data_IF_881350164508
#
_entry.id   IF_881350164508
#
_cell.length_a   1.000
_cell.length_b   1.000
_cell.length_c   1.000
_cell.angle_alpha   90.00
_cell.angle_beta   90.00
_cell.angle_gamma   90.00
#
_symmetry.space_group_name_H-M   'P 1'
#
loop_
_entity.id
_entity.type
_entity.pdbx_description
1 polymer ?
#
# COMPACT_ATOMS: atom_id res chain seq x y z
N UNK A 1 -24.45 12.12 -12.28
CA UNK A 1 -25.16 11.14 -10.72
C UNK A 1 -25.51 9.80 -11.41
N UNK A 2 -26.52 9.89 -12.46
CA UNK A 2 -26.47 8.65 -12.79
C UNK A 2 -25.39 8.00 -13.52
N UNK A 3 -24.75 8.71 -13.88
CA UNK A 3 -23.03 7.95 -14.64
C UNK A 3 -22.61 7.13 -13.50
N UNK A 4 -22.29 7.57 -12.55
CA UNK A 4 -21.79 7.08 -11.15
C UNK A 4 -22.16 5.72 -10.95
N UNK A 5 -23.57 5.65 -10.74
CA UNK A 5 -24.12 4.70 -10.27
C UNK A 5 -23.80 3.23 -11.69
N UNK A 6 -23.84 4.00 -13.06
CA UNK A 6 -23.86 3.20 -14.34
C UNK A 6 -21.85 2.76 -14.32
N UNK A 7 -21.45 3.35 -13.51
CA UNK A 7 -20.01 3.31 -13.18
C UNK A 7 -19.63 1.85 -12.26
N UNK A 8 -20.38 1.94 -11.71
CA UNK A 8 -20.28 0.37 -10.81
C UNK A 8 -21.01 -1.09 -11.39
N UNK A 9 -21.85 -0.85 -12.68
CA UNK A 9 -22.28 -1.42 -13.55
C UNK A 9 -21.16 -1.74 -14.73
N UNK A 10 -19.86 -0.87 -14.98
CA UNK A 10 -19.05 -1.02 -16.01
C UNK A 10 -18.06 -2.28 -14.81
N UNK A 11 -18.58 -3.11 -14.12
CA UNK A 11 -16.72 -3.97 -14.02
C UNK A 11 -16.58 -4.25 -15.72
N UNK A 12 -15.35 -3.51 -15.70
CA UNK A 12 -14.84 -3.53 -16.68
C UNK A 12 -14.37 -5.01 -17.40
N UNK A 13 -15.10 -5.65 -18.51
CA UNK A 13 -14.68 -6.59 -19.55
C UNK A 13 -13.55 -5.63 -20.31
N UNK A 14 -12.81 -6.38 -19.23
CA UNK A 14 -11.21 -6.48 -20.08
C UNK A 14 -11.13 -7.82 -20.26
N UNK A 15 -10.41 -7.56 -21.54
CA UNK A 15 -9.77 -8.60 -22.11
C UNK A 15 -8.49 -8.79 -22.16
N UNK A 16 -7.88 -9.23 -21.38
CA UNK A 16 -6.69 -10.47 -21.00
C UNK A 16 -6.45 -11.48 -21.72
N UNK A 17 -5.89 -11.69 -22.55
CA UNK A 17 -5.15 -12.66 -23.62
C UNK A 17 -5.22 -14.15 -23.05
N UNK A 18 -6.59 -14.51 -23.30
CA UNK A 18 -6.42 -16.12 -23.32
C UNK A 18 -7.80 -17.10 -22.86
N UNK A 19 -8.48 -15.90 -22.08
CA UNK A 19 -9.69 -16.68 -21.54
C UNK A 19 -10.78 -16.03 -21.73
N UNK A 20 -11.58 -16.11 -22.44
CA UNK A 20 -13.11 -15.30 -23.28
C UNK A 20 -14.26 -15.66 -22.17
N UNK A 21 -14.22 -14.65 -21.56
CA UNK A 21 -16.33 -14.28 -21.66
C UNK A 21 -16.63 -15.36 -20.93
N UNK A 22 -16.62 -16.02 -20.10
CA UNK A 22 -17.14 -17.32 -19.26
C UNK A 22 -18.00 -16.55 -18.02
N UNK A 23 -19.30 -15.95 -17.95
CA UNK A 23 -20.03 -15.78 -16.79
C UNK A 23 -19.99 -17.66 -16.04
N UNK A 24 -19.29 -17.82 -14.97
CA UNK A 24 -19.56 -18.63 -14.33
C UNK A 24 -20.93 -18.84 -13.64
N UNK A 25 -21.96 -19.57 -14.22
CA UNK A 25 -23.10 -19.85 -13.31
C UNK A 25 -22.87 -20.78 -11.97
N UNK A 26 -23.14 -20.15 -10.87
CA UNK A 26 -22.91 -21.14 -9.47
C UNK A 26 -24.01 -22.22 -9.06
N UNK A 27 -24.90 -21.60 -10.19
CA UNK A 27 -26.30 -22.46 -9.17
C UNK A 27 -27.12 -23.44 -10.76
N UNK A 28 -27.35 -24.35 -10.44
CA UNK A 28 -27.82 -25.23 -11.29
C UNK A 28 -28.96 -24.56 -12.17
N UNK A 29 -29.82 -23.07 -11.38
CA UNK A 29 -31.24 -22.97 -11.86
C UNK A 29 -30.47 -21.20 -12.74
N UNK A 30 -28.61 -21.24 -12.87
CA UNK A 30 -28.65 -19.91 -13.76
C UNK A 30 -28.94 -18.59 -12.91
N UNK A 31 -29.32 -18.49 -11.69
CA UNK A 31 -29.85 -17.31 -11.41
C UNK A 31 -28.27 -16.39 -10.67
N UNK A 32 -27.05 -17.12 -10.47
CA UNK A 32 -25.93 -16.54 -9.41
C UNK A 32 -25.07 -16.99 -10.46
N UNK A 33 -24.49 -15.32 -10.73
CA UNK A 33 -23.08 -15.00 -11.56
C UNK A 33 -22.20 -14.97 -10.37
N UNK A 34 -21.02 -15.62 -10.95
CA UNK A 34 -19.31 -15.45 -10.86
C UNK A 34 -18.89 -14.46 -11.59
N UNK A 35 -18.46 -13.50 -11.29
CA UNK A 35 -17.34 -12.62 -11.80
C UNK A 35 -16.00 -13.19 -11.60
N UNK A 36 -15.08 -13.89 -12.49
CA UNK A 36 -13.63 -14.25 -11.55
C UNK A 36 -12.99 -12.52 -12.02
N UNK A 37 -12.48 -11.89 -11.55
CA UNK A 37 -12.13 -10.75 -11.15
C UNK A 37 -10.36 -10.93 -11.08
N UNK A 38 -10.44 -10.73 -12.38
CA UNK A 38 -8.89 -10.24 -13.51
C UNK A 38 -8.35 -9.03 -13.03
N UNK A 39 -9.21 -8.72 -12.32
CA UNK A 39 -9.36 -6.63 -11.79
C UNK A 39 -9.03 -6.47 -10.55
N UNK A 40 -9.91 -7.40 -9.52
CA UNK A 40 -9.89 -7.52 -8.03
C UNK A 40 -8.82 -6.60 -7.60
N UNK A 41 -8.81 -5.54 -6.72
CA UNK A 41 -7.92 -5.22 -5.77
C UNK A 41 -7.00 -6.80 -5.09
N UNK A 42 -7.21 -7.66 -4.93
CA UNK A 42 -6.67 -9.10 -4.68
C UNK A 42 -7.04 -10.19 -5.99
N UNK A 43 -6.39 -10.19 -6.98
CA UNK A 43 -6.28 -11.37 -8.10
C UNK A 43 -6.57 -12.50 -7.83
N UNK A 44 -6.66 -13.14 -6.98
CA UNK A 44 -6.69 -14.73 -6.56
C UNK A 44 -7.78 -14.63 -5.66
N UNK A 45 -9.27 -13.93 -5.83
CA UNK A 45 -10.35 -14.32 -5.43
C UNK A 45 -11.61 -14.17 -6.28
N UNK A 46 -12.58 -15.34 -6.03
CA UNK A 46 -13.48 -15.01 -6.90
C UNK A 46 -15.00 -14.81 -6.16
N UNK A 47 -14.97 -13.49 -6.83
CA UNK A 47 -16.46 -12.74 -6.13
C UNK A 47 -17.85 -13.18 -6.83
N UNK A 48 -18.37 -13.79 -6.24
CA UNK A 48 -19.86 -14.11 -6.21
C UNK A 48 -21.16 -12.14 -6.22
N UNK A 49 -21.73 -11.99 -7.50
CA UNK A 49 -22.10 -11.15 -7.28
C UNK A 49 -24.06 -11.08 -7.69
N UNK A 50 -24.38 -11.42 -6.50
CA UNK A 50 -26.23 -12.03 -6.87
C UNK A 50 -26.85 -10.84 -7.39
N UNK A 51 -26.41 -9.41 -7.04
CA UNK A 51 -27.62 -8.73 -7.42
C UNK A 51 -26.80 -7.43 -8.28
N UNK A 52 -25.77 -8.07 -8.99
CA UNK A 52 -25.10 -7.31 -10.12
C UNK A 52 -25.94 -6.63 -10.90
N UNK A 53 -27.19 -6.98 -11.19
CA UNK A 53 -27.71 -6.10 -12.12
C UNK A 53 -29.15 -5.29 -11.69
N UNK A 54 -29.14 -5.28 -10.02
CA UNK A 54 -29.73 -4.59 -9.64
C UNK A 54 -29.58 -2.85 -9.40
N UNK A 55 -30.50 -2.63 -10.13
CA UNK A 55 -30.60 -1.22 -9.73
C UNK A 55 -30.64 -0.69 -8.53
N UNK A 56 -30.66 0.75 -7.62
CA UNK A 56 -30.92 1.25 -6.43
C UNK A 56 -32.24 1.28 -6.44
N UNK A 57 -33.31 1.15 -7.21
CA UNK A 57 -34.23 1.44 -6.76
C UNK A 57 -34.88 -0.41 -6.94
N UNK A 58 -34.60 -1.48 -7.66
CA UNK A 58 -34.84 -2.41 -6.97
C UNK A 58 -34.56 -2.97 -5.57
N UNK A 59 -33.14 -2.20 -5.40
CA UNK A 59 -32.75 -2.47 -3.94
C UNK A 59 -33.47 -2.12 -2.61
N UNK A 60 -33.94 -0.50 -3.13
CA UNK A 60 -34.75 -0.20 -1.80
C UNK A 60 -36.46 -0.56 -1.71
N UNK A 61 -36.96 -0.99 -3.15
CA UNK A 61 -37.99 -1.94 -2.97
C UNK A 61 -38.29 -3.15 -2.19
N UNK A 62 -37.13 -3.42 -2.48
CA UNK A 62 -36.93 -4.79 -2.06
C UNK A 62 -36.47 -4.65 -0.52
N UNK A 63 -35.96 -3.50 -0.33
CA UNK A 63 -35.66 -3.48 1.15
C UNK A 63 -37.02 -2.75 2.01
N UNK A 64 -37.90 -2.23 1.41
CA UNK A 64 -39.59 -1.50 1.65
C UNK A 64 -40.63 -2.75 1.88
N UNK A 65 -40.75 -3.66 0.68
CA UNK A 65 -41.70 -4.65 0.49
C UNK A 65 -41.59 -5.52 1.52
N UNK A 66 -39.56 -6.02 1.84
CA UNK A 66 -39.97 -7.02 3.05
C UNK A 66 -39.51 -6.57 4.23
N UNK A 67 -39.86 -5.28 4.58
CA UNK A 67 -39.78 -4.38 5.96
C UNK A 67 -38.47 -4.86 6.42
N UNK A 68 -37.14 -4.78 5.67
CA UNK A 68 -35.65 -4.65 6.20
C UNK A 68 -35.73 -3.78 7.06
N UNK A 69 -34.96 -4.26 8.21
CA UNK A 69 -34.04 -3.00 9.23
C UNK A 69 -33.25 -2.56 8.00
N UNK A 70 -32.90 -0.79 7.71
CA UNK A 70 -31.42 -0.49 7.32
C UNK A 70 -31.08 0.64 8.18
N UNK A 71 -29.75 0.90 7.67
CA UNK A 71 -29.21 2.08 8.37
C UNK A 71 -29.90 3.29 8.51
N UNK A 72 -29.95 3.98 9.76
CA UNK A 72 -30.70 5.08 10.30
C UNK A 72 -29.90 6.30 9.27
N UNK A 73 -29.48 6.43 9.22
CA UNK A 73 -28.31 7.34 8.10
C UNK A 73 -29.59 8.01 6.92
N UNK A 74 -29.79 6.72 5.80
CA UNK A 74 -30.19 6.69 4.85
C UNK A 74 -31.51 7.37 5.04
N UNK A 75 -32.39 7.52 6.14
CA UNK A 75 -33.57 8.26 6.37
C UNK A 75 -33.23 9.90 6.72
N UNK A 76 -31.31 9.96 6.93
CA UNK A 76 -32.01 11.65 6.82
C UNK A 76 -31.03 12.11 6.09
N UNK A 77 -31.34 11.14 4.86
CA UNK A 77 -31.10 11.55 3.30
C UNK A 77 -29.61 11.43 2.72
N UNK A 78 -28.80 10.73 3.46
CA UNK A 78 -27.25 10.17 3.33
C UNK A 78 -27.62 8.83 2.28
N UNK A 79 -26.74 9.08 0.53
CA UNK A 79 -27.08 8.13 -0.20
C UNK A 79 -26.16 7.24 -0.25
N UNK A 80 -25.00 7.06 0.71
CA UNK A 80 -24.11 6.27 1.41
C UNK A 80 -23.44 6.14 2.48
N UNK A 81 -23.75 4.97 3.33
CA UNK A 81 -23.13 4.93 4.42
C UNK A 81 -21.88 4.47 4.32
N UNK A 82 -20.93 5.17 5.31
CA UNK A 82 -19.55 4.96 5.25
C UNK A 82 -19.12 5.44 6.47
N UNK A 83 -17.62 5.82 6.25
CA UNK A 83 -17.33 6.80 7.64
C UNK A 83 -17.39 8.01 7.33
N UNK A 84 -17.67 8.40 8.71
CA UNK A 84 -18.16 9.70 8.88
C UNK A 84 -17.88 11.02 7.98
N UNK A 85 -16.32 10.92 8.14
CA UNK A 85 -15.90 11.66 7.46
C UNK A 85 -14.51 11.55 6.30
N UNK A 86 -15.28 11.60 4.42
CA UNK A 86 -14.22 10.71 3.99
C UNK A 86 -14.12 11.95 2.07
N UNK A 87 -12.87 11.94 2.20
CA UNK A 87 -12.67 13.08 1.11
C UNK A 87 -13.33 12.69 -0.59
N UNK A 88 -13.59 11.19 -0.67
CA UNK A 88 -14.54 10.60 -1.63
C UNK A 88 -16.06 10.98 -1.06
N UNK A 89 -16.71 11.85 -0.35
CA UNK A 89 -17.85 11.62 0.12
C UNK A 89 -18.56 13.16 -0.70
N UNK A 90 -20.19 12.79 -0.68
CA UNK A 90 -20.18 14.43 -1.59
C UNK A 90 -20.57 15.21 -0.94
N UNK A 91 -20.43 16.35 -1.51
CA UNK A 91 -21.18 17.87 -0.83
C UNK A 91 -22.27 17.90 -0.04
N UNK A 92 -23.07 16.66 -0.37
CA UNK A 92 -24.35 16.41 -0.60
C UNK A 92 -24.76 16.11 1.36
N UNK A 93 -23.32 14.84 1.29
CA UNK A 93 -23.26 14.28 2.85
C UNK A 93 -22.61 15.00 3.83
N UNK A 94 -21.93 15.77 3.34
CA UNK A 94 -21.22 17.09 4.19
C UNK A 94 -22.08 17.88 4.69
N UNK A 95 -22.84 18.74 3.73
CA UNK A 95 -23.58 19.55 4.25
C UNK A 95 -24.93 18.73 5.39
N UNK A 96 -25.36 17.41 4.95
CA UNK A 96 -26.21 16.86 6.09
C UNK A 96 -25.29 16.47 7.68
N UNK A 97 -23.96 16.39 7.46
CA UNK A 97 -23.22 16.12 8.48
C UNK A 97 -23.18 17.49 9.24
N UNK A 98 -22.82 18.71 8.62
CA UNK A 98 -22.65 19.67 8.93
C UNK A 98 -24.71 20.21 10.09
N UNK A 99 -25.45 19.55 9.60
CA UNK A 99 -26.94 19.66 10.03
C UNK A 99 -26.85 18.95 10.99
N UNK A 100 -26.39 17.51 11.07
CA UNK A 100 -27.29 16.32 12.04
C UNK A 100 -25.78 16.24 12.75
N UNK A 101 -24.64 16.96 12.90
CA UNK A 101 -24.12 16.62 13.77
C UNK A 101 -23.08 17.62 13.78
N UNK A 102 -23.60 18.75 14.39
CA UNK A 102 -22.82 20.60 13.84
C UNK A 102 -21.47 20.60 15.23
N UNK A 103 -21.22 19.84 16.08
CA UNK A 103 -19.98 19.48 16.72
C UNK A 103 -18.98 18.56 16.42
N UNK A 104 -19.50 17.42 15.81
CA UNK A 104 -18.18 16.71 14.80
C UNK A 104 -17.61 17.67 13.67
N UNK A 105 -18.59 17.83 12.79
CA UNK A 105 -18.24 18.86 11.63
C UNK A 105 -17.78 20.38 12.49
N UNK A 106 -17.66 20.85 13.33
CA UNK A 106 -16.52 22.26 13.71
C UNK A 106 -15.33 21.60 14.41
N UNK A 107 -15.55 20.15 15.11
CA UNK A 107 -13.86 19.77 15.60
C UNK A 107 -12.87 19.49 14.59
N UNK A 108 -13.95 18.93 13.12
CA UNK A 108 -12.90 17.93 12.00
C UNK A 108 -12.63 19.63 11.03
N UNK A 109 -13.34 20.38 10.85
CA UNK A 109 -13.43 21.85 10.18
C UNK A 109 -11.94 22.39 11.03
N UNK A 110 -11.92 22.40 12.13
CA UNK A 110 -10.74 22.97 13.24
C UNK A 110 -9.45 22.34 12.91
N UNK A 111 -9.75 20.77 12.91
CA UNK A 111 -8.38 19.92 12.37
C UNK A 111 -7.67 20.75 11.54
N UNK A 112 -8.46 20.34 10.53
CA UNK A 112 -8.19 20.75 9.13
C UNK A 112 -7.64 22.21 8.82
N UNK A 113 -8.24 23.00 9.63
CA UNK A 113 -7.77 24.70 9.29
C UNK A 113 -6.34 24.28 10.20
N UNK A 114 -5.98 23.78 10.88
CA UNK A 114 -4.97 23.94 11.98
C UNK A 114 -3.92 23.38 11.18
N UNK A 115 -3.93 22.56 10.44
CA UNK A 115 -2.92 21.25 9.67
C UNK A 115 -2.63 22.53 8.04
N UNK A 116 -3.75 22.91 7.76
CA UNK A 116 -3.68 23.55 6.44
C UNK A 116 -2.64 24.98 6.87
N UNK A 117 -2.96 25.62 8.07
CA UNK A 117 -1.95 26.61 9.02
C UNK A 117 -0.17 26.10 9.04
N UNK A 118 -0.46 24.80 9.46
CA UNK A 118 0.73 24.24 9.91
C UNK A 118 1.51 23.67 8.44
N UNK A 119 0.85 23.38 7.36
CA UNK A 119 1.47 23.34 6.38
C UNK A 119 1.66 24.36 5.23
N UNK A 120 1.58 25.63 5.74
CA UNK A 120 1.65 26.82 4.72
C UNK A 120 0.90 27.39 4.25
N UNK A 121 -0.39 26.48 3.60
CA UNK A 121 -1.41 27.23 3.08
C UNK A 121 -1.86 29.07 3.16
N UNK A 122 -1.59 29.54 2.10
CA UNK A 122 -2.13 31.41 2.39
C UNK A 122 -3.20 31.21 3.36
N UNK A 123 -4.39 30.41 2.39
CA UNK A 123 -5.63 30.68 3.36
C UNK A 123 -6.30 29.55 3.89
N UNK A 124 -6.18 29.06 5.00
CA UNK A 124 -6.67 27.43 5.18
C UNK A 124 -8.23 27.80 5.42
N UNK A 125 -8.48 28.44 5.85
CA UNK A 125 -9.83 28.72 5.83
C UNK A 125 -10.62 27.81 4.46
N UNK A 126 -10.73 28.68 3.36
CA UNK A 126 -10.96 29.12 2.09
C UNK A 126 -10.37 27.61 1.59
N UNK A 127 -9.25 27.13 1.60
CA UNK A 127 -8.85 25.90 1.15
C UNK A 127 -9.60 24.59 1.91
N UNK A 128 -10.22 24.65 3.18
CA UNK A 128 -11.33 23.81 3.97
C UNK A 128 -12.31 23.75 3.29
N UNK A 129 -13.21 24.93 3.37
CA UNK A 129 -14.54 25.18 2.63
C UNK A 129 -14.87 24.97 1.45
N UNK A 130 -13.72 25.58 0.38
CA UNK A 130 -13.38 25.04 -1.10
C UNK A 130 -12.98 23.98 -1.17
N UNK A 131 -13.15 22.65 -0.08
CA UNK A 131 -12.81 21.41 -0.11
C UNK A 131 -11.64 20.80 -1.01
N UNK A 132 -10.76 21.68 -1.46
CA UNK A 132 -9.22 21.19 -1.62
C UNK A 132 -8.62 20.83 -0.99
N UNK A 133 -8.73 20.45 0.50
CA UNK A 133 -8.01 19.28 1.28
C UNK A 133 -8.60 18.03 0.53
N UNK A 134 -9.05 17.54 0.01
CA UNK A 134 -9.39 16.50 -0.54
C UNK A 134 -8.48 15.56 -1.47
N UNK A 135 -8.28 16.79 -2.15
CA UNK A 135 -6.99 16.41 -3.31
C UNK A 135 -5.76 16.33 -2.56
N UNK A 136 -5.81 16.73 -1.17
CA UNK A 136 -4.00 16.38 -0.68
C UNK A 136 -3.69 14.83 -1.51
N UNK A 137 -2.85 14.86 -1.58
CA UNK A 137 -1.95 13.62 -1.86
C UNK A 137 -0.31 13.82 -1.01
N UNK A 138 0.44 13.04 -0.61
CA UNK A 138 1.72 13.08 0.30
C UNK A 138 1.70 13.55 1.79
N UNK A 139 2.73 12.99 2.40
CA UNK A 139 3.27 13.29 3.53
C UNK A 139 3.62 14.68 4.23
N UNK A 140 3.17 16.05 3.41
CA UNK A 140 3.36 16.99 3.98
C UNK A 140 2.60 17.23 5.22
N UNK A 141 3.71 17.98 6.32
CA UNK A 141 2.90 17.96 7.54
C UNK A 141 2.75 17.07 8.87
N UNK A 142 2.91 15.80 8.12
CA UNK A 142 3.35 14.41 8.81
C UNK A 142 4.62 13.86 9.03
N UNK A 143 4.74 13.47 10.52
CA UNK A 143 6.15 12.81 10.61
C UNK A 143 6.69 12.15 9.75
N UNK A 144 7.85 12.20 8.87
CA UNK A 144 8.19 11.50 7.76
C UNK A 144 9.35 10.92 8.08
N UNK A 145 8.57 9.55 8.58
CA UNK A 145 10.13 8.57 9.44
C UNK A 145 11.04 8.27 7.75
N UNK A 146 11.03 8.22 6.97
CA UNK A 146 11.44 7.85 5.85
C UNK A 146 12.90 9.04 5.06
N UNK A 147 12.86 10.03 6.13
CA UNK A 147 13.78 11.52 5.94
C UNK A 147 15.17 10.96 5.82
N UNK A 148 15.41 9.71 6.85
CA UNK A 148 16.45 9.62 7.73
C UNK A 148 17.64 7.88 6.88
N UNK A 149 16.89 8.02 5.69
CA UNK A 149 17.92 6.65 5.10
C UNK A 149 18.99 7.36 4.45
N UNK A 150 20.45 7.14 5.10
CA UNK A 150 21.32 7.91 4.48
C UNK A 150 22.11 6.63 3.84
N UNK A 151 22.09 6.67 2.23
CA UNK A 151 23.03 5.49 1.75
C UNK A 151 24.49 6.52 1.20
N UNK A 152 25.66 5.50 1.59
CA UNK A 152 26.79 6.23 1.21
C UNK A 152 27.42 4.77 0.62
N UNK A 153 28.45 5.32 -0.52
CA UNK A 153 29.29 4.33 -0.76
C UNK A 153 30.11 3.95 -0.05
N UNK A 154 30.53 2.68 0.19
CA UNK A 154 31.77 1.93 0.74
C UNK A 154 32.91 2.55 -0.23
N UNK A 155 33.66 3.20 0.62
CA UNK A 155 35.04 3.81 -0.31
C UNK A 155 36.10 2.99 -0.39
N UNK A 156 35.37 1.78 0.70
CA UNK A 156 37.15 0.50 0.57
C UNK A 156 36.54 -0.47 -0.04
N UNK A 157 35.61 -0.68 -0.70
CA UNK A 157 35.19 -1.87 -0.90
C UNK A 157 34.35 -1.80 -2.24
N UNK A 158 34.65 -2.40 -3.34
CA UNK A 158 33.73 -2.30 -4.38
C UNK A 158 32.35 -2.66 -4.49
N UNK A 159 31.08 -2.34 -5.20
CA UNK A 159 29.88 -3.03 -4.99
C UNK A 159 29.36 -3.03 -3.54
N UNK A 160 29.73 -2.38 -2.71
CA UNK A 160 29.29 -2.35 -1.29
C UNK A 160 28.78 -0.66 -1.06
N UNK A 161 27.37 -1.14 -0.63
CA UNK A 161 26.90 0.35 0.11
C UNK A 161 26.88 -0.25 1.78
N UNK A 162 26.69 1.55 2.31
CA UNK A 162 26.51 1.66 3.50
C UNK A 162 24.79 2.23 3.95
N UNK A 163 24.24 1.79 4.42
CA UNK A 163 23.09 2.03 4.73
C UNK A 163 22.55 2.82 5.97
N UNK A 164 22.42 3.86 6.73
CA UNK A 164 21.46 3.88 7.69
C UNK A 164 20.11 4.15 8.06
N UNK A 165 19.60 3.54 9.22
CA UNK A 165 17.95 3.33 8.99
C UNK A 165 17.88 3.74 10.36
N UNK A 166 16.71 3.91 10.69
CA UNK A 166 16.27 4.46 12.68
C UNK A 166 15.91 3.65 13.32
N UNK A 167 15.09 2.26 12.38
CA UNK A 167 14.43 1.22 13.11
C UNK A 167 15.71 0.31 13.47
N UNK A 168 15.97 -0.25 14.61
CA UNK A 168 16.75 -1.23 15.19
C UNK A 168 16.85 -2.69 13.97
N UNK A 169 17.98 -3.02 14.05
CA UNK A 169 17.67 -4.31 13.19
C UNK A 169 17.29 -5.62 14.28
N UNK A 170 16.16 -6.41 13.43
CA UNK A 170 15.70 -7.31 14.56
C UNK A 170 15.65 -8.37 13.32
N UNK A 171 14.89 -9.77 13.94
CA UNK A 171 14.91 -10.89 13.41
C UNK A 171 13.81 -10.77 12.04
N UNK A 172 12.99 -9.70 11.97
CA UNK A 172 12.21 -9.35 10.94
C UNK A 172 13.11 -8.69 9.45
N UNK A 173 13.99 -8.07 9.82
CA UNK A 173 14.59 -7.57 8.85
C UNK A 173 15.02 -8.90 7.73
N UNK A 174 14.97 -10.25 7.85
CA UNK A 174 15.54 -11.24 6.94
C UNK A 174 14.20 -11.57 5.92
N UNK A 175 13.02 -11.21 6.84
CA UNK A 175 11.91 -11.54 5.60
C UNK A 175 11.89 -10.50 4.68
N UNK A 176 12.27 -8.90 4.70
CA UNK A 176 12.22 -7.94 4.03
C UNK A 176 13.75 -8.16 3.02
N UNK A 177 14.73 -9.03 3.46
CA UNK A 177 15.57 -9.47 2.33
C UNK A 177 15.53 -10.36 1.38
N UNK A 178 14.11 -11.38 1.94
CA UNK A 178 14.06 -12.84 0.66
C UNK A 178 13.55 -12.54 -0.31
N UNK A 179 13.04 -11.36 -0.87
CA UNK A 179 12.76 -10.57 -2.19
C UNK A 179 13.94 -10.50 -3.13
N UNK A 180 15.30 -10.04 -2.60
CA UNK A 180 16.87 -10.16 -2.97
C UNK A 180 17.50 -10.94 -3.07
N UNK A 181 16.94 -12.44 -2.71
CA UNK A 181 17.79 -13.63 -2.67
C UNK A 181 16.82 -15.04 -1.76
N UNK A 182 17.30 -16.43 -1.83
CA UNK A 182 16.88 -16.73 -1.25
C UNK A 182 17.87 -16.94 -0.04
N UNK A 183 17.92 -16.99 1.30
CA UNK A 183 18.53 -17.19 2.56
C UNK A 183 19.28 -18.47 2.38
N UNK A 184 20.74 -18.04 2.58
CA UNK A 184 21.34 -19.61 2.73
C UNK A 184 21.94 -19.92 3.78
N UNK A 185 21.82 -20.77 5.01
CA UNK A 185 22.44 -20.34 6.21
C UNK A 185 23.43 -20.97 6.41
N UNK A 186 23.70 -22.13 5.37
CA UNK A 186 25.08 -22.82 4.95
C UNK A 186 26.62 -21.56 5.25
N UNK A 187 25.99 -20.53 4.07
CA UNK A 187 26.87 -19.42 4.41
C UNK A 187 26.63 -18.25 4.33
N UNK A 188 25.80 -18.62 6.11
CA UNK A 188 25.96 -16.71 6.30
C UNK A 188 26.28 -17.39 7.50
N UNK A 189 26.83 -16.24 7.95
CA UNK A 189 27.76 -15.94 9.49
C UNK A 189 27.17 -15.27 10.68
N UNK A 190 25.94 -15.79 11.19
CA UNK A 190 24.92 -15.21 12.47
C UNK A 190 25.87 -14.41 13.35
N UNK A 191 26.95 -14.93 13.84
CA UNK A 191 27.76 -14.68 14.92
C UNK A 191 28.28 -13.02 14.26
N UNK A 192 28.59 -12.99 12.97
CA UNK A 192 29.00 -11.57 13.15
C UNK A 192 27.63 -10.70 12.34
N UNK A 193 26.54 -11.22 11.83
CA UNK A 193 25.43 -10.55 11.83
C UNK A 193 25.50 -10.63 10.42
N UNK A 194 25.97 -11.71 9.09
CA UNK A 194 26.24 -11.64 8.15
C UNK A 194 24.97 -12.98 7.63
N UNK A 195 24.71 -12.23 6.64
CA UNK A 195 23.31 -13.02 5.92
C UNK A 195 23.80 -12.85 4.52
N UNK A 196 23.78 -14.20 4.04
CA UNK A 196 24.22 -14.73 2.59
C UNK A 196 22.70 -14.90 1.60
N UNK A 197 22.22 -14.01 0.93
CA UNK A 197 21.45 -13.98 -0.24
C UNK A 197 22.02 -14.51 -1.35
N UNK A 198 21.35 -15.66 -2.13
CA UNK A 198 21.80 -16.42 -3.03
C UNK A 198 20.43 -16.02 -4.07
N UNK A 199 21.00 -15.92 -5.47
CA UNK A 199 20.22 -14.75 -6.34
C UNK A 199 19.40 -16.49 -6.94
N UNK A 200 18.32 -15.57 -7.52
CA UNK A 200 17.55 -17.11 -7.80
C UNK A 200 17.01 -16.92 -8.93
N UNK A 201 16.85 -17.81 -9.63
CA UNK A 201 16.82 -17.71 -11.31
C UNK A 201 16.52 -16.45 -12.49
N UNK A 202 15.62 -15.61 -11.76
CA UNK A 202 15.01 -14.44 -12.08
C UNK A 202 15.79 -13.43 -11.91
N UNK A 203 16.59 -13.55 -10.88
CA UNK A 203 17.68 -12.33 -10.23
C UNK A 203 19.61 -12.81 -11.26
N UNK A 204 19.57 -13.97 -11.43
CA UNK A 204 21.29 -14.63 -12.01
C UNK A 204 21.58 -13.59 -13.12
N UNK A 205 20.97 -12.62 -13.63
CA UNK A 205 21.13 -12.04 -15.03
C UNK A 205 21.23 -10.48 -13.97
N UNK A 206 21.07 -10.29 -13.01
CA UNK A 206 21.57 -9.05 -12.10
C UNK A 206 22.30 -8.73 -11.26
N UNK A 207 22.47 -9.42 -10.84
CA UNK A 207 23.78 -10.52 -9.56
C UNK A 207 24.09 -11.79 -9.12
N UNK A 208 24.75 -11.82 -8.62
CA UNK A 208 25.28 -13.68 -8.38
C UNK A 208 24.96 -14.02 -6.77
N UNK A 209 24.98 -12.92 -6.18
CA UNK A 209 23.95 -12.86 -4.92
C UNK A 209 24.62 -11.74 -4.09
N UNK A 210 24.42 -11.80 -2.81
CA UNK A 210 24.09 -10.35 -1.32
C UNK A 210 24.98 -10.91 -0.58
N UNK A 211 25.57 -10.24 0.04
CA UNK A 211 26.16 -10.58 1.61
C UNK A 211 25.70 -9.59 2.35
N UNK A 212 24.38 -9.30 3.38
CA UNK A 212 24.21 -8.15 4.37
C UNK A 212 24.91 -8.67 5.60
N UNK A 213 25.65 -7.37 6.25
CA UNK A 213 26.01 -7.67 7.42
C UNK A 213 24.74 -6.64 8.42
N UNK A 214 24.24 -6.97 8.86
CA UNK A 214 23.12 -6.57 9.89
C UNK A 214 23.40 -7.09 11.84
N UNK A 215 23.71 -6.42 12.42
CA UNK A 215 24.43 -6.49 13.66
C UNK A 215 22.65 -6.35 14.30
N UNK A 216 22.28 -7.02 15.15
CA UNK A 216 20.75 -7.31 15.89
C UNK A 216 20.54 -6.09 17.15
N UNK A 217 20.04 -5.06 17.10
CA UNK A 217 19.77 -4.25 17.58
C UNK A 217 20.74 -2.24 16.89
N UNK A 218 21.39 -2.42 15.60
CA UNK A 218 22.12 -1.94 15.27
C UNK A 218 21.17 -1.05 14.05
N UNK A 219 21.64 0.23 13.81
CA UNK A 219 21.03 0.55 12.87
C UNK A 219 21.61 0.95 11.63
N UNK A 220 22.96 0.24 11.49
CA UNK A 220 23.91 0.15 10.34
C UNK A 220 23.07 -0.99 9.40
N UNK A 221 23.12 -0.94 8.40
CA UNK A 221 23.22 -2.38 7.42
C UNK A 221 24.41 -2.10 5.96
N UNK A 222 24.91 -2.88 5.92
CA UNK A 222 26.54 -3.38 4.87
C UNK A 222 26.07 -4.11 4.04
N UNK A 223 25.61 -3.46 2.98
CA UNK A 223 25.33 -4.77 1.58
C UNK A 223 26.44 -4.44 0.39
N UNK A 224 26.84 -5.98 -0.03
CA UNK A 224 27.64 -6.06 -0.95
C UNK A 224 27.21 -7.39 -2.00
N UNK A 225 26.75 -6.43 -3.15
CA UNK A 225 26.44 -7.27 -4.24
C UNK A 225 27.33 -7.54 -4.86
N UNK A 226 27.08 -9.32 -5.29
CA UNK A 226 28.27 -10.33 -5.85
C UNK A 226 27.88 -9.68 -7.24
N UNK A 227 28.91 -9.42 -8.12
CA UNK A 227 28.98 -9.43 -9.69
C UNK A 227 27.89 -8.64 -9.98
N UNK A 228 27.36 -7.47 -9.78
CA UNK A 228 26.17 -6.98 -10.33
C UNK A 228 26.56 -6.54 -12.03
N UNK A 229 25.47 -7.20 -12.74
CA UNK A 229 25.47 -6.04 -13.95
C UNK A 229 25.01 -4.87 -14.34
N UNK A 230 24.37 -4.48 -13.35
CA UNK A 230 23.78 -3.40 -13.23
C UNK A 230 23.50 -2.80 -11.74
N UNK A 231 24.87 -2.02 -11.25
CA UNK A 231 24.86 -1.43 -9.98
C UNK A 231 23.97 -0.61 -9.95
N UNK A 232 23.82 0.20 -10.42
CA UNK A 232 22.05 1.40 -10.00
C UNK A 232 21.35 0.39 -9.54
N UNK A 233 20.82 -0.38 -10.16
CA UNK A 233 19.66 -1.10 -10.20
C UNK A 233 19.63 -1.98 -8.88
N UNK A 234 21.08 -2.50 -8.74
CA UNK A 234 20.53 -3.72 -7.86
C UNK A 234 20.84 -3.08 -6.11
N UNK A 235 21.57 -1.70 -6.42
CA UNK A 235 21.44 -0.47 -5.02
C UNK A 235 20.04 -0.50 -4.49
N UNK A 236 19.58 0.09 -5.76
CA UNK A 236 18.02 0.42 -5.72
C UNK A 236 16.87 -0.15 -4.97
N UNK A 237 16.80 -1.40 -5.64
CA UNK A 237 16.34 -2.81 -4.79
C UNK A 237 16.74 -3.28 -3.51
N UNK A 238 17.71 -2.94 -3.23
CA UNK A 238 18.48 -3.11 -2.03
C UNK A 238 17.71 -1.85 -0.56
N UNK A 239 17.58 -0.51 -1.48
CA UNK A 239 17.02 0.85 -0.49
C UNK A 239 15.49 0.63 -0.58
N UNK A 240 15.36 -0.52 -1.64
CA UNK A 240 13.67 0.04 -1.50
C UNK A 240 13.57 -1.33 -0.31
N UNK A 241 14.04 -2.58 -0.13
CA UNK A 241 13.80 -3.23 0.95
C UNK A 241 14.00 -2.65 2.41
N UNK A 242 15.44 -2.09 2.46
CA UNK A 242 15.49 -0.97 3.47
C UNK A 242 14.45 0.07 3.86
N UNK A 243 14.00 0.89 3.07
CA UNK A 243 12.86 1.56 2.86
C UNK A 243 11.26 0.97 4.02
N UNK A 244 10.82 -0.20 3.31
CA UNK A 244 10.16 -0.89 3.21
C UNK A 244 10.03 -1.52 4.68
N UNK A 245 11.29 -2.02 5.28
CA UNK A 245 11.36 -2.48 6.36
C UNK A 245 11.10 -1.15 7.41
N UNK A 246 11.82 -0.40 7.38
CA UNK A 246 12.02 1.21 8.11
C UNK A 246 10.58 1.30 8.47
N UNK A 247 9.22 0.74 7.38
CA UNK A 247 8.37 2.08 7.37
C UNK A 247 7.12 0.96 7.13
N UNK A 248 7.60 -0.29 7.37
CA UNK A 248 6.18 -1.26 7.40
C UNK A 248 5.38 -1.28 8.85
N UNK A 249 4.05 -0.86 8.01
CA UNK A 249 2.83 -1.08 9.17
C UNK A 249 2.07 -2.07 9.02
N UNK A 250 2.20 -3.01 8.19
CA UNK A 250 1.84 -4.47 7.60
C UNK A 250 0.53 -4.01 6.68
N UNK A 251 0.58 -2.87 6.02
CA UNK A 251 -0.45 -2.60 5.34
C UNK A 251 -0.73 -3.26 4.26
N UNK A 252 -0.42 -4.63 3.94
CA UNK A 252 -1.34 -5.63 3.00
C UNK A 252 -0.52 -5.27 1.79
N UNK A 253 -0.39 -4.38 1.30
CA UNK A 253 -0.40 -4.08 -0.23
C UNK A 253 1.07 -4.41 -0.72
N UNK A 254 2.18 -5.28 -0.09
CA UNK A 254 3.27 -5.93 -0.89
C UNK A 254 2.79 -7.20 -1.12
N UNK A 255 1.75 -7.93 0.00
CA UNK A 255 1.25 -9.49 -0.12
C UNK A 255 0.37 -8.91 -1.36
N UNK A 256 -1.00 -8.34 -1.44
CA UNK A 256 -1.54 -8.04 -2.46
C UNK A 256 -0.92 -8.09 -4.05
N UNK A 257 0.06 -7.70 -4.19
CA UNK A 257 0.69 -7.56 -5.88
C UNK A 257 1.83 -8.95 -5.79
N UNK A 258 1.72 -9.79 -4.53
CA UNK A 258 2.56 -10.54 -4.97
C UNK A 258 2.04 -11.64 -5.74
N UNK A 259 2.13 -12.60 -7.34
CA UNK A 259 1.50 -12.93 -8.26
C UNK A 259 1.34 -14.49 -7.59
N UNK A 260 2.58 -14.74 -6.41
CA UNK A 260 2.76 -16.23 -6.18
C UNK A 260 2.09 -16.60 -4.64
N UNK A 261 1.72 -15.49 -4.28
CA UNK A 261 1.01 -15.47 -2.64
C UNK A 261 2.08 -15.81 -1.47
N UNK A 262 3.66 -15.69 -1.93
CA UNK A 262 4.70 -15.82 -1.20
C UNK A 262 4.91 -15.36 0.10
N UNK A 263 3.50 -14.12 0.31
CA UNK A 263 3.82 -12.94 1.89
C UNK A 263 2.39 -13.33 2.39
N UNK A 264 2.94 -13.48 3.71
CA UNK A 264 1.38 -13.33 4.81
C UNK A 264 1.42 -12.51 5.17
N UNK A 265 1.04 -11.67 5.85
CA UNK A 265 0.44 -10.33 6.81
C UNK A 265 -0.82 -10.99 7.91
N UNK A 266 -0.40 -10.80 8.98
CA UNK A 266 -1.39 -10.53 9.67
C UNK A 266 -1.10 -9.22 10.80
N UNK A 267 -1.40 -8.54 10.87
CA UNK A 267 -1.46 -6.91 11.87
C UNK A 267 -1.51 -7.31 12.88
N UNK A 268 -2.78 -8.25 13.70
CA UNK A 268 -3.41 -8.28 14.79
C UNK A 268 -2.44 -9.52 15.50
N UNK A 269 -1.75 -9.66 14.72
CA UNK A 269 -0.47 -11.13 15.54
C UNK A 269 1.13 -10.41 15.08
N UNK A 270 0.94 -9.61 14.34
CA UNK A 270 2.36 -9.13 14.02
C UNK A 270 2.99 -9.54 13.37
N UNK A 271 2.34 -10.57 12.40
CA UNK A 271 3.24 -11.38 11.47
C UNK A 271 3.65 -10.93 10.51
N UNK A 272 5.08 -10.84 9.64
CA UNK A 272 5.52 -10.63 8.24
C UNK A 272 6.25 -11.66 7.87
N UNK A 273 5.70 -12.34 6.56
CA UNK A 273 6.63 -13.61 6.54
C UNK A 273 6.54 -13.58 5.26
N UNK A 274 7.32 -13.73 4.73
CA UNK A 274 7.85 -14.37 3.45
C UNK A 274 8.34 -15.89 3.37
N UNK A 275 7.83 -16.47 2.41
CA UNK A 275 7.70 -18.04 2.20
C UNK A 275 8.85 -18.14 1.51
N UNK A 276 10.00 -18.44 1.11
CA UNK A 276 11.11 -18.28 0.76
C UNK A 276 11.40 -19.93 -0.76
N UNK A 277 10.73 -20.54 -0.18
CA UNK A 277 10.66 -21.73 -1.28
C UNK A 277 9.22 -21.38 -2.62
N UNK A 278 8.13 -20.75 -1.99
CA UNK A 278 7.42 -19.83 -3.04
C UNK A 278 7.72 -18.56 -3.39
N UNK A 279 8.62 -18.13 -2.99
CA UNK A 279 9.31 -16.98 -3.81
C UNK A 279 9.81 -17.09 -4.81
N UNK A 280 9.37 -16.43 -5.64
CA UNK A 280 10.10 -16.51 -7.16
C UNK A 280 11.85 -15.22 -7.16
N UNK A 281 11.48 -14.49 -6.90
CA UNK A 281 12.54 -12.96 -6.36
C UNK A 281 11.93 -12.24 -8.15
N UNK A 282 10.28 -12.57 -8.28
CA UNK A 282 10.48 -11.63 -9.47
C UNK A 282 10.10 -10.05 -9.23
N UNK A 283 9.91 -9.60 -8.00
CA UNK A 283 10.17 -8.23 -7.59
C UNK A 283 9.38 -7.59 -7.61
N UNK A 284 7.78 -7.71 -8.05
CA UNK A 284 6.88 -6.99 -8.06
C UNK A 284 6.42 -6.29 -6.76
N UNK A 285 6.67 -7.11 -5.58
CA UNK A 285 6.37 -6.67 -4.53
C UNK A 285 7.56 -5.35 -3.97
N UNK A 286 8.19 -5.44 -4.98
CA UNK A 286 9.68 -4.47 -4.16
C UNK A 286 9.59 -3.37 -5.43
N UNK A 287 9.17 -3.52 -6.69
CA UNK A 287 9.17 -2.34 -7.74
C UNK A 287 7.91 -1.66 -8.22
N UNK A 288 6.17 -2.64 -7.17
CA UNK A 288 4.99 -1.95 -7.89
C UNK A 288 4.56 -0.85 -7.50
N UNK A 289 5.41 -0.30 -6.13
CA UNK A 289 5.19 1.28 -5.91
C UNK A 289 6.00 2.30 -6.30
N UNK A 290 6.86 1.88 -7.35
CA UNK A 290 7.45 3.02 -7.87
C UNK A 290 9.13 2.93 -7.24
N UNK A 291 9.71 4.36 -6.76
CA UNK A 291 11.28 4.72 -6.41
C UNK A 291 11.44 4.70 -5.13
N UNK A 292 10.21 4.43 -3.99
CA UNK A 292 9.89 4.47 -2.64
C UNK A 292 9.99 2.83 -2.16
N UNK A 293 9.90 1.98 -3.54
CA UNK A 293 9.65 0.30 -3.31
C UNK A 293 8.19 0.38 -1.87
N UNK A 294 8.10 0.70 -1.50
CA UNK A 294 6.74 0.99 -0.41
C UNK A 294 5.61 1.90 -0.50
N UNK A 295 4.44 1.23 -0.53
CA UNK A 295 3.20 1.94 -0.47
C UNK A 295 3.03 3.20 0.63
N UNK A 296 3.47 3.08 1.82
CA UNK A 296 3.15 3.95 3.03
C UNK A 296 4.48 5.14 2.44
N UNK A 297 5.70 4.69 2.08
CA UNK A 297 6.63 5.29 1.95
C UNK A 297 5.92 6.31 0.32
N UNK A 298 5.64 5.79 -0.25
CA UNK A 298 4.94 6.71 -1.74
C UNK A 298 3.84 7.50 -1.10
N UNK A 299 3.03 7.32 -0.19
CA UNK A 299 2.08 8.00 0.35
C UNK A 299 2.81 8.95 1.58
N UNK A 300 3.81 8.68 2.04
CA UNK A 300 4.72 9.84 3.25
C UNK A 300 5.54 10.77 2.23
N UNK A 301 5.37 10.59 1.11
CA UNK A 301 6.52 11.36 0.15
C UNK A 301 6.14 12.84 -0.29
N UNK A 302 6.79 13.55 -0.43
CA UNK A 302 6.38 15.12 -0.52
C UNK A 302 6.59 15.61 -1.75
N UNK A 303 5.67 16.42 -2.21
CA UNK A 303 5.90 16.40 -3.97
C UNK A 303 5.62 17.99 -3.89
N UNK A 304 6.58 19.05 -4.76
CA UNK A 304 6.58 20.05 -5.04
C UNK A 304 6.81 21.49 -3.70
N UNK A 305 6.64 22.08 -3.84
CA UNK A 305 7.17 23.32 -3.07
C UNK A 305 6.60 23.18 -1.53
N UNK A 306 5.73 22.05 -0.90
CA UNK A 306 4.86 22.03 0.39
C UNK A 306 6.20 21.52 1.14
N UNK A 307 6.06 22.63 2.49
CA UNK A 307 6.85 22.88 3.55
C UNK A 307 7.22 21.30 4.46
N UNK A 308 8.34 20.49 4.32
CA UNK A 308 8.77 19.19 5.50
C UNK A 308 8.68 19.88 6.78
N UNK A 309 8.32 18.62 7.65
CA UNK A 309 8.65 19.04 8.94
C UNK A 309 10.00 19.29 9.71
N UNK A 310 10.47 20.29 9.79
CA UNK A 310 11.58 20.84 10.99
C UNK A 310 12.22 19.96 11.02
N UNK A 311 13.37 19.38 10.68
CA UNK A 311 14.11 18.22 10.87
C UNK A 311 14.86 17.30 9.68
N UNK A 312 14.87 17.57 8.76
CA UNK A 312 14.60 16.22 7.70
C UNK A 312 15.39 17.55 6.62
N UNK A 313 16.92 17.20 7.03
CA UNK A 313 18.10 17.54 5.75
C UNK A 313 18.55 16.24 5.43
N UNK A 314 18.77 16.65 4.13
CA UNK A 314 19.45 15.24 3.06
C UNK A 314 20.28 15.13 4.06
#
# INVERSE_FOLDING_TARGET
RADESNQRAQYDRITISGIIDKKISVSKENELYAIPSATAKMGQQVTAAPILNWTEFDVWLYILSYNLPFNKSYRLGFSRVGCWLCPLNSEWSELLAGIFFPEDASRWRTQLVEFARKIGKPDPEEYVDGRAWVKRFGGAGLPNKFAGIEVRPCGEIDDTIDITIERPVNIELEEFLKPLGKINRDRSRPEMGEIFLEARPTQRNLWKGMVVQAIEGDTRLRVTVLNPSDRDRAFAYVRYQAVKFQTCIQCTACSAVCPHGAITIKPDMRVYEIDQDTCTGCMECVTHFGSTGCLVAKSLSVYGKSKKLAGETI
#
